data_IF_112117723357
#
_entry.id   IF_112117723357
#
_cell.length_a   1.000
_cell.length_b   1.000
_cell.length_c   1.000
_cell.angle_alpha   90.00
_cell.angle_beta   90.00
_cell.angle_gamma   90.00
#
_symmetry.space_group_name_H-M   'P 1'
#
loop_
_entity.id
_entity.type
_entity.pdbx_description
1 polymer ?
#
# COMPACT_ATOMS: atom_id res chain seq x y z
N UNK A 1 -0.45 20.92 11.09
CA UNK A 1 0.97 21.06 10.64
C UNK A 1 1.93 20.15 9.56
N UNK A 2 2.33 20.38 8.89
CA UNK A 2 2.53 19.47 8.06
C UNK A 2 4.50 18.93 8.63
N UNK A 3 4.64 17.52 8.67
CA UNK A 3 5.76 17.26 9.45
C UNK A 3 6.61 16.85 7.91
N UNK A 4 7.99 16.54 8.37
CA UNK A 4 8.99 16.55 7.24
C UNK A 4 9.45 15.05 7.98
N UNK A 5 9.23 14.15 7.01
CA UNK A 5 9.75 12.45 7.33
C UNK A 5 10.96 12.03 6.10
N UNK A 6 11.60 11.41 6.58
CA UNK A 6 12.51 10.65 5.84
C UNK A 6 12.46 9.43 5.61
N UNK A 7 12.57 8.70 4.17
CA UNK A 7 12.12 6.92 4.42
C UNK A 7 13.12 6.29 3.03
N UNK A 8 13.45 5.13 2.94
CA UNK A 8 13.87 4.72 2.66
C UNK A 8 13.08 3.36 2.47
N UNK A 9 13.11 2.85 0.99
CA UNK A 9 12.84 1.40 0.65
C UNK A 9 13.46 0.30 1.21
N UNK A 10 13.43 -0.57 2.02
CA UNK A 10 14.15 -1.88 2.25
C UNK A 10 14.07 -3.17 0.78
N UNK A 11 15.20 -3.18 0.35
CA UNK A 11 15.14 -4.09 -1.20
C UNK A 11 15.94 -5.31 -0.23
N UNK A 12 15.33 -6.67 -0.71
CA UNK A 12 16.38 -7.66 -0.56
C UNK A 12 17.09 -7.71 -2.24
N UNK A 13 18.08 -8.24 -2.01
CA UNK A 13 19.47 -8.35 -3.51
C UNK A 13 20.48 -9.65 -3.21
N UNK A 14 19.92 -10.59 -3.57
CA UNK A 14 20.25 -12.04 -2.89
C UNK A 14 21.61 -12.17 -3.90
N UNK A 15 21.67 -11.72 -4.82
CA UNK A 15 22.86 -11.39 -6.09
C UNK A 15 23.27 -10.31 -6.38
N UNK A 16 24.57 -9.88 -6.41
CA UNK A 16 25.61 -8.51 -6.20
C UNK A 16 25.78 -8.27 -7.46
N UNK A 17 25.73 -8.98 -8.06
CA UNK A 17 26.13 -9.31 -9.73
C UNK A 17 25.29 -8.86 -10.96
N UNK A 18 24.16 -9.42 -10.57
CA UNK A 18 22.94 -8.74 -11.19
C UNK A 18 22.51 -7.62 -10.96
N UNK A 19 22.26 -7.43 -9.42
CA UNK A 19 22.02 -6.01 -9.18
C UNK A 19 19.98 -5.96 -9.21
N UNK A 20 20.00 -7.20 -9.18
CA UNK A 20 18.14 -7.57 -9.31
C UNK A 20 17.81 -7.89 -7.65
N UNK A 21 16.73 -6.67 -7.17
CA UNK A 21 16.14 -6.85 -6.26
C UNK A 21 14.70 -6.73 -6.46
N UNK A 22 14.18 -6.98 -5.15
CA UNK A 22 12.77 -6.72 -4.93
C UNK A 22 12.35 -6.30 -4.07
N UNK A 23 11.46 -5.08 -3.58
CA UNK A 23 11.61 -4.28 -2.63
C UNK A 23 10.42 -5.04 -1.55
N UNK A 24 11.25 -5.00 -0.08
CA UNK A 24 10.65 -6.27 0.97
C UNK A 24 9.97 -5.54 2.30
N UNK A 25 10.16 -3.72 2.45
CA UNK A 25 10.20 -3.17 3.05
C UNK A 25 10.49 -1.70 3.22
N UNK A 26 9.83 -0.61 3.91
CA UNK A 26 10.36 0.32 3.61
C UNK A 26 10.35 0.60 5.56
N UNK A 27 11.17 1.88 5.83
CA UNK A 27 11.99 2.80 7.13
C UNK A 27 11.85 3.72 6.86
N UNK A 28 10.87 4.95 7.76
CA UNK A 28 10.59 5.93 8.14
C UNK A 28 10.88 6.86 9.20
N UNK A 29 11.57 7.95 9.32
CA UNK A 29 12.02 8.96 10.69
C UNK A 29 11.40 10.09 10.60
N UNK A 30 10.56 10.02 11.62
CA UNK A 30 9.76 11.50 11.67
C UNK A 30 11.14 12.66 12.09
N UNK A 31 11.31 13.86 11.19
CA UNK A 31 12.31 14.64 11.13
C UNK A 31 11.91 15.40 12.30
N UNK A 32 11.27 15.61 13.29
CA UNK A 32 10.55 16.51 14.17
C UNK A 32 11.01 15.58 15.63
N UNK A 33 10.39 14.59 15.87
CA UNK A 33 10.32 13.48 16.99
C UNK A 33 11.50 12.48 16.92
N UNK A 34 12.16 11.93 15.76
CA UNK A 34 13.62 11.26 15.47
C UNK A 34 12.83 9.87 15.84
N UNK A 35 11.27 9.91 15.60
CA UNK A 35 10.70 8.50 15.88
C UNK A 35 11.00 7.68 14.49
N UNK A 36 11.25 6.53 14.92
CA UNK A 36 11.44 5.39 13.56
C UNK A 36 10.30 4.30 13.69
N UNK A 37 9.73 3.99 12.43
CA UNK A 37 8.72 2.95 12.39
C UNK A 37 8.75 2.76 10.99
N UNK A 38 8.56 1.70 10.63
CA UNK A 38 8.81 0.66 9.53
C UNK A 38 7.76 -0.77 9.69
N UNK A 39 7.69 -1.10 7.96
CA UNK A 39 6.93 -2.09 7.73
C UNK A 39 7.86 -3.17 6.72
N UNK A 40 7.78 -4.10 7.29
CA UNK A 40 8.52 -5.54 6.17
C UNK A 40 7.50 -6.55 5.40
N UNK A 41 7.62 -6.77 4.61
CA UNK A 41 6.68 -8.01 4.13
C UNK A 41 6.90 -9.02 4.98
N UNK A 42 5.82 -9.98 4.69
CA UNK A 42 6.12 -11.63 5.57
C UNK A 42 6.93 -12.14 4.62
N UNK A 43 7.42 -13.06 5.72
CA UNK A 43 8.43 -14.42 5.30
C UNK A 43 8.18 -15.19 3.77
N UNK A 44 6.63 -15.28 3.96
CA UNK A 44 5.91 -16.44 2.69
C UNK A 44 5.33 -14.94 1.77
N UNK A 45 6.65 -14.77 1.03
CA UNK A 45 6.17 -13.03 0.48
C UNK A 45 6.30 -13.66 -1.74
N UNK A 46 4.80 -14.06 -2.00
CA UNK A 46 4.95 -14.54 -3.53
C UNK A 46 5.85 -13.88 -4.38
N UNK A 47 5.85 -12.82 -4.21
CA UNK A 47 6.85 -11.92 -5.48
C UNK A 47 8.20 -12.18 -5.05
N UNK A 48 9.02 -12.63 -3.85
CA UNK A 48 10.05 -12.94 -3.69
C UNK A 48 10.33 -14.59 -4.34
N UNK A 49 9.25 -15.23 -4.09
CA UNK A 49 8.93 -16.46 -4.42
C UNK A 49 9.39 -16.79 -6.08
N UNK A 50 8.52 -16.16 -6.61
CA UNK A 50 8.12 -16.00 -8.00
C UNK A 50 9.54 -15.12 -8.96
N UNK A 51 10.21 -14.66 -8.02
CA UNK A 51 11.23 -13.74 -8.72
C UNK A 51 12.78 -13.90 -8.54
N UNK A 52 12.82 -15.11 -7.45
CA UNK A 52 14.05 -15.43 -7.23
C UNK A 52 13.67 -17.02 -7.05
N UNK A 53 15.58 -17.60 -7.26
CA UNK A 53 15.63 -19.17 -7.28
C UNK A 53 14.80 -19.56 -5.70
N UNK A 54 15.05 -20.91 -5.59
CA UNK A 54 14.69 -21.79 -4.11
C UNK A 54 15.70 -20.87 -2.92
N UNK A 55 16.75 -21.09 -3.64
CA UNK A 55 17.95 -20.63 -2.36
C UNK A 55 18.27 -19.90 -1.98
N UNK A 56 17.77 -18.38 -3.05
CA UNK A 56 17.79 -17.13 -2.25
C UNK A 56 16.31 -17.02 -1.55
N UNK A 57 15.16 -17.37 -1.85
CA UNK A 57 14.12 -17.66 -1.10
C UNK A 57 14.48 -18.37 0.08
N UNK A 58 15.03 -18.73 0.32
CA UNK A 58 15.50 -19.15 1.62
C UNK A 58 16.26 -18.24 2.72
N UNK A 59 17.23 -17.79 1.95
CA UNK A 59 18.10 -16.65 2.53
C UNK A 59 16.81 -15.42 2.96
N UNK A 60 16.04 -14.93 2.15
CA UNK A 60 14.95 -14.04 2.30
C UNK A 60 14.46 -14.71 3.59
N UNK A 61 14.20 -15.30 4.24
CA UNK A 61 13.80 -15.47 5.51
C UNK A 61 13.94 -15.47 6.66
N UNK A 62 15.18 -16.09 6.41
CA UNK A 62 16.70 -15.29 7.16
C UNK A 62 16.84 -13.83 7.45
N UNK A 63 16.70 -13.31 6.32
CA UNK A 63 17.27 -11.52 6.01
C UNK A 63 15.86 -11.02 6.92
N UNK A 64 14.54 -11.57 7.05
CA UNK A 64 13.36 -10.70 7.51
C UNK A 64 13.25 -10.91 8.63
N UNK A 65 13.83 -12.18 8.94
CA UNK A 65 13.51 -12.21 10.78
C UNK A 65 15.31 -11.41 11.01
N UNK A 66 16.75 -11.09 10.73
CA UNK A 66 17.48 -10.15 11.23
C UNK A 66 16.95 -9.13 11.35
N UNK A 67 16.28 -8.48 10.11
CA UNK A 67 15.61 -7.13 10.12
C UNK A 67 14.16 -7.17 11.31
N UNK A 68 13.79 -8.08 11.35
CA UNK A 68 12.72 -7.70 12.81
C UNK A 68 13.48 -7.36 13.81
N UNK A 69 14.57 -7.85 14.41
CA UNK A 69 15.25 -7.52 15.32
C UNK A 69 16.08 -6.61 15.12
N UNK A 70 17.06 -5.96 14.24
CA UNK A 70 17.74 -5.08 13.97
C UNK A 70 17.01 -3.57 14.01
N UNK A 71 15.94 -3.39 13.28
CA UNK A 71 15.48 -2.47 13.03
C UNK A 71 14.49 -1.76 13.90
N UNK A 72 13.96 -2.37 15.57
CA UNK A 72 13.97 -1.85 16.94
C UNK A 72 14.46 -1.39 17.57
N UNK A 73 15.79 -2.19 17.23
CA UNK A 73 17.07 -1.77 18.03
C UNK A 73 17.71 -0.77 17.71
N UNK A 74 17.86 -0.62 16.39
CA UNK A 74 18.09 0.53 15.69
C UNK A 74 17.34 1.78 16.47
N UNK A 75 16.18 1.90 15.90
CA UNK A 75 15.27 2.58 16.42
C UNK A 75 15.36 3.39 18.12
N UNK A 76 15.47 2.23 18.87
CA UNK A 76 15.87 2.13 20.30
C UNK A 76 16.83 2.96 20.46
N UNK A 77 18.34 2.18 20.09
CA UNK A 77 19.55 2.82 20.60
C UNK A 77 19.85 4.19 19.83
N UNK A 78 19.73 4.56 18.56
CA UNK A 78 20.62 5.36 17.79
C UNK A 78 20.04 6.88 18.42
N UNK A 79 18.59 7.12 17.88
CA UNK A 79 18.44 8.13 19.02
C UNK A 79 18.66 8.67 20.28
N UNK A 80 19.24 7.59 21.27
CA UNK A 80 19.46 7.52 22.55
C UNK A 80 21.21 8.27 22.25
N UNK A 81 21.88 7.75 21.00
CA UNK A 81 23.12 8.54 20.93
C UNK A 81 23.39 9.53 20.18
N UNK A 82 21.95 10.02 19.09
CA UNK A 82 22.72 10.59 18.41
C UNK A 82 21.50 12.04 19.13
N UNK A 83 20.65 12.22 19.26
CA UNK A 83 19.62 12.77 20.56
C UNK A 83 18.61 13.37 19.48
N UNK A 84 19.24 14.48 19.15
CA UNK A 84 18.04 15.42 18.07
C UNK A 84 18.28 14.99 16.85
N UNK A 85 19.59 14.96 16.61
CA UNK A 85 20.26 14.46 15.12
C UNK A 85 19.21 13.46 14.24
N UNK A 86 18.54 13.48 13.88
CA UNK A 86 17.88 13.19 13.05
C UNK A 86 18.38 12.27 11.97
N UNK A 87 19.09 13.02 11.31
CA UNK A 87 19.77 12.56 9.90
C UNK A 87 20.93 11.63 10.37
N UNK A 88 21.99 11.93 11.48
CA UNK A 88 22.70 11.21 10.93
C UNK A 88 21.96 9.80 11.84
N UNK A 89 20.99 9.68 12.74
CA UNK A 89 20.41 8.84 13.01
C UNK A 89 19.81 7.52 12.01
N UNK A 90 19.05 8.73 10.94
CA UNK A 90 18.83 7.87 9.94
C UNK A 90 19.85 7.02 9.21
N UNK A 91 20.83 7.91 8.25
CA UNK A 91 21.97 7.80 7.96
C UNK A 91 22.49 6.08 8.26
N UNK A 92 23.03 6.06 9.67
CA UNK A 92 22.99 4.92 10.23
C UNK A 92 22.27 3.49 10.17
N UNK A 93 21.03 3.98 10.02
CA UNK A 93 19.95 2.99 9.42
C UNK A 93 20.58 2.65 8.18
N UNK A 94 20.02 3.41 7.05
CA UNK A 94 20.44 3.13 5.59
C UNK A 94 21.46 3.39 4.61
N UNK A 95 22.65 3.46 5.67
CA UNK A 95 23.90 3.18 4.78
C UNK A 95 24.08 2.22 4.18
N UNK A 96 24.86 2.24 2.74
CA UNK A 96 25.39 1.19 2.33
C UNK A 96 26.19 0.12 2.60
N UNK A 97 25.70 -1.31 2.88
CA UNK A 97 26.27 -2.33 3.46
C UNK A 97 26.72 -3.27 2.32
N UNK A 98 27.45 -3.81 2.13
CA UNK A 98 27.63 -5.38 1.38
C UNK A 98 26.98 -6.62 2.10
N UNK A 99 25.46 -6.88 1.71
CA UNK A 99 24.48 -7.44 2.39
C UNK A 99 23.61 -7.99 1.09
N UNK A 100 22.87 -8.63 1.00
CA UNK A 100 21.68 -9.66 0.79
C UNK A 100 20.59 -8.36 0.55
N UNK A 101 20.68 -7.69 2.09
CA UNK A 101 19.66 -5.92 2.51
C UNK A 101 20.23 -5.19 1.98
N UNK A 102 19.64 -4.48 1.15
CA UNK A 102 20.30 -2.77 0.86
C UNK A 102 18.99 -1.76 1.09
N UNK A 103 20.01 -0.74 1.54
CA UNK A 103 18.69 0.60 1.44
C UNK A 103 18.29 1.04 0.10
N UNK A 104 17.18 1.52 0.06
CA UNK A 104 17.47 2.39 -1.39
C UNK A 104 18.09 4.13 -0.42
N UNK A 105 18.19 5.25 -1.71
CA UNK A 105 19.07 6.25 -1.04
C UNK A 105 17.54 7.31 -0.15
N UNK A 106 18.28 7.89 0.95
CA UNK A 106 16.87 8.55 1.62
C UNK A 106 16.51 9.30 0.75
N UNK A 107 14.87 9.46 1.30
CA UNK A 107 13.90 10.69 0.01
C UNK A 107 13.11 11.35 1.62
N UNK A 108 13.27 12.35 1.47
CA UNK A 108 12.37 13.25 2.47
C UNK A 108 11.13 13.56 1.59
N UNK A 109 9.86 13.40 2.45
CA UNK A 109 8.67 14.00 2.55
C UNK A 109 7.71 14.62 3.31
N UNK A 110 6.71 15.89 2.71
CA UNK A 110 6.25 16.14 4.27
C UNK A 110 4.43 15.67 3.40
N UNK A 111 4.41 15.14 4.96
CA UNK A 111 3.01 14.94 5.52
C UNK A 111 2.65 15.25 6.24
N UNK A 112 0.96 15.47 6.33
CA UNK A 112 0.30 15.35 7.53
C UNK A 112 -0.43 14.37 8.23
N UNK A 113 -0.14 12.89 7.82
CA UNK A 113 -0.67 11.55 8.24
C UNK A 113 0.35 11.35 9.56
N UNK A 114 0.12 10.37 10.48
CA UNK A 114 0.51 10.10 11.63
C UNK A 114 1.68 9.33 11.20
N UNK A 115 2.91 8.78 11.63
CA UNK A 115 3.81 7.87 11.73
C UNK A 115 3.89 6.70 10.96
N UNK A 116 3.04 5.76 11.76
CA UNK A 116 2.26 4.77 11.24
C UNK A 116 1.52 4.04 10.41
N UNK A 117 0.53 5.35 10.32
CA UNK A 117 0.10 5.49 8.72
C UNK A 117 0.83 5.66 7.53
N UNK A 118 1.84 6.91 7.93
CA UNK A 118 2.41 7.06 6.34
C UNK A 118 3.78 6.16 6.13
N UNK A 119 3.90 5.38 7.04
CA UNK A 119 4.49 3.89 7.02
C UNK A 119 3.93 2.53 6.19
N UNK A 120 2.55 2.69 6.25
CA UNK A 120 1.41 1.81 5.52
C UNK A 120 0.92 1.89 4.34
N UNK A 121 0.97 3.57 4.18
CA UNK A 121 0.89 4.56 2.81
C UNK A 121 1.75 3.99 1.35
N UNK A 122 3.28 4.10 2.51
CA UNK A 122 4.58 3.78 1.56
C UNK A 122 4.78 2.29 1.39
N UNK A 123 4.65 1.82 2.45
CA UNK A 123 4.33 -0.22 2.06
C UNK A 123 3.60 -0.52 0.96
N UNK A 124 2.29 -0.12 1.06
CA UNK A 124 1.57 -0.74 0.09
C UNK A 124 1.76 0.20 -1.39
N UNK A 125 2.19 0.96 -1.60
CA UNK A 125 2.54 1.92 -2.63
C UNK A 125 4.02 1.33 -3.69
N UNK A 126 5.64 0.79 -2.53
CA UNK A 126 6.43 0.31 -2.67
C UNK A 126 6.71 -0.67 -3.08
N UNK A 127 6.01 -1.42 -1.73
CA UNK A 127 6.28 -3.34 -1.60
C UNK A 127 4.92 -4.03 -2.72
N UNK A 128 4.45 -3.79 -1.60
CA UNK A 128 2.76 -4.12 -2.51
C UNK A 128 2.41 -3.69 -4.06
N UNK A 129 3.21 -2.53 -4.68
CA UNK A 129 2.44 -1.63 -5.34
C UNK A 129 0.71 -1.72 -6.00
N UNK A 130 0.43 -1.49 -4.74
CA UNK A 130 -0.71 -1.07 -4.79
C UNK A 130 -0.30 0.34 -5.42
N UNK A 131 -0.77 0.57 -6.79
CA UNK A 131 -0.81 1.96 -7.35
C UNK A 131 -2.32 2.39 -6.74
N UNK A 132 -1.65 3.90 -6.33
CA UNK A 132 -2.40 4.93 -6.06
C UNK A 132 -3.94 5.19 -6.40
N UNK A 133 -3.93 4.35 -7.39
CA UNK A 133 -6.15 4.23 -8.10
C UNK A 133 -6.56 3.92 -6.64
N UNK A 134 -5.81 3.09 -5.78
CA UNK A 134 -7.00 2.30 -4.38
C UNK A 134 -6.88 3.90 -3.59
N UNK A 135 -6.03 4.54 -3.73
CA UNK A 135 -5.85 5.40 -2.39
C UNK A 135 -6.92 6.88 -3.10
N UNK A 136 -7.09 6.96 -4.04
CA UNK A 136 -7.55 7.59 -4.65
C UNK A 136 -9.46 7.15 -4.48
N UNK A 137 -9.46 6.50 -4.55
CA UNK A 137 -11.35 5.58 -4.82
C UNK A 137 -11.39 5.31 -3.00
N UNK A 138 -10.23 4.78 -2.58
CA UNK A 138 -10.37 5.15 -0.83
C UNK A 138 -11.15 6.05 -0.31
N UNK A 139 -10.07 7.10 -0.68
CA UNK A 139 -10.38 8.72 -0.54
C UNK A 139 -12.08 9.16 -0.72
N UNK A 140 -11.97 8.74 -2.00
CA UNK A 140 -13.38 9.22 -2.83
C UNK A 140 -14.72 8.53 -1.97
N UNK A 141 -15.06 7.05 -1.58
CA UNK A 141 -15.33 6.27 -0.65
C UNK A 141 -15.87 7.00 0.52
N UNK A 142 -14.77 7.25 1.05
CA UNK A 142 -15.05 7.98 2.44
C UNK A 142 -15.59 9.08 2.55
N UNK A 143 -15.52 9.98 1.66
CA UNK A 143 -15.83 11.18 1.01
C UNK A 143 -17.50 10.87 1.13
N UNK A 144 -17.76 9.81 -0.21
CA UNK A 144 -18.95 9.36 -0.18
C UNK A 144 -20.11 8.83 0.99
N UNK A 145 -19.20 8.16 1.75
CA UNK A 145 -19.91 7.87 2.82
C UNK A 145 -20.30 8.70 3.88
N UNK A 146 -19.65 9.91 4.19
CA UNK A 146 -19.89 10.92 5.22
C UNK A 146 -20.93 12.12 4.09
N UNK A 147 -20.89 11.94 2.79
CA UNK A 147 -21.88 12.52 2.76
C UNK A 147 -23.64 11.98 2.52
N UNK A 148 -23.54 10.34 2.63
CA UNK A 148 -24.28 9.59 2.97
C UNK A 148 -24.86 9.58 4.03
N UNK A 149 -24.08 9.41 5.11
CA UNK A 149 -24.34 9.99 6.54
C UNK A 149 -25.00 10.84 6.83
N UNK A 150 -24.54 12.26 6.49
CA UNK A 150 -25.13 13.40 6.89
C UNK A 150 -26.37 13.64 6.22
N UNK A 151 -26.46 12.93 4.94
CA UNK A 151 -28.25 12.95 4.13
C UNK A 151 -29.15 11.91 4.73
N UNK A 152 -28.77 11.27 6.16
CA UNK A 152 -29.52 10.19 6.56
C UNK A 152 -29.64 8.72 5.86
N UNK A 153 -28.86 8.70 4.94
CA UNK A 153 -28.62 7.33 4.64
C UNK A 153 -27.20 6.54 4.95
N UNK A 154 -27.84 5.85 6.15
CA UNK A 154 -26.95 5.02 7.11
C UNK A 154 -26.46 3.43 6.58
N UNK A 155 -27.24 3.16 5.95
CA UNK A 155 -27.37 1.91 5.61
C UNK A 155 -26.68 1.31 4.49
N UNK A 156 -25.62 2.07 3.62
CA UNK A 156 -24.36 1.60 2.99
C UNK A 156 -23.29 0.73 3.57
N UNK A 157 -23.28 -0.36 3.03
CA UNK A 157 -22.30 -1.04 4.01
C UNK A 157 -21.33 -1.78 2.66
N UNK A 158 -20.10 -2.33 2.54
CA UNK A 158 -19.46 -3.28 1.80
C UNK A 158 -19.99 -4.69 1.13
N UNK A 159 -20.49 -4.51 0.23
CA UNK A 159 -21.14 -5.72 -0.62
C UNK A 159 -20.15 -6.51 -1.32
N UNK A 160 -19.77 -7.79 -1.24
CA UNK A 160 -19.41 -8.63 -2.01
C UNK A 160 -20.23 -9.35 -2.84
N UNK A 161 -20.35 -9.33 -4.23
CA UNK A 161 -21.22 -10.38 -5.10
C UNK A 161 -20.26 -11.69 -5.25
N UNK A 162 -20.21 -12.64 -4.54
CA UNK A 162 -19.52 -13.94 -4.58
C UNK A 162 -20.01 -14.74 -6.33
N UNK A 163 -19.19 -14.59 -7.18
CA UNK A 163 -19.10 -15.13 -8.02
C UNK A 163 -18.14 -16.41 -8.44
N UNK A 164 -18.35 -17.37 -8.86
CA UNK A 164 -17.03 -18.36 -9.50
C UNK A 164 -16.06 -17.55 -10.80
N UNK A 165 -16.49 -16.80 -11.69
CA UNK A 165 -15.62 -16.33 -12.49
C UNK A 165 -15.38 -14.98 -12.18
N UNK A 166 -16.17 -13.46 -11.74
CA UNK A 166 -15.66 -12.68 -11.56
C UNK A 166 -16.52 -11.83 -10.02
N UNK A 167 -15.61 -12.16 -8.86
CA UNK A 167 -15.77 -11.80 -8.13
C UNK A 167 -15.88 -9.76 -7.95
N UNK A 168 -17.00 -9.23 -8.07
CA UNK A 168 -17.21 -7.90 -7.90
C UNK A 168 -17.75 -7.55 -6.64
N UNK A 169 -16.77 -6.22 -5.72
CA UNK A 169 -17.16 -5.74 -4.63
C UNK A 169 -17.23 -4.09 -4.75
N UNK A 170 -18.53 -4.04 -4.14
CA UNK A 170 -19.00 -2.60 -4.15
C UNK A 170 -18.83 -2.26 -2.45
N UNK A 171 -18.26 -1.09 -2.86
CA UNK A 171 -17.60 -0.41 -1.25
C UNK A 171 -18.61 0.23 -0.50
N UNK A 172 -19.65 0.47 -1.27
CA UNK A 172 -21.38 1.44 -0.63
C UNK A 172 -22.50 0.91 -1.14
N UNK A 173 -23.10 0.12 -0.48
CA UNK A 173 -24.22 -0.92 -1.33
C UNK A 173 -25.21 -0.82 -0.33
N UNK A 174 -26.19 -0.80 -0.38
CA UNK A 174 -27.67 -1.25 0.19
C UNK A 174 -28.59 -1.75 -0.38
N UNK A 175 -28.59 -3.30 0.60
CA UNK A 175 -29.54 -4.42 0.18
C UNK A 175 -30.93 -4.56 0.94
N UNK A 176 -32.05 -4.03 0.40
CA UNK A 176 -33.80 -3.67 0.48
C UNK A 176 -34.19 -5.00 -0.21
N UNK A 177 -34.89 -4.11 -1.16
CA UNK A 177 -35.55 -4.95 -2.38
C UNK A 177 -35.00 -5.13 -3.52
N UNK A 178 -34.37 -4.58 -3.59
CA UNK A 178 -33.37 -4.69 -4.57
C UNK A 178 -31.75 -4.28 -4.13
N UNK A 179 -30.51 -4.38 -4.64
CA UNK A 179 -29.70 -4.06 -4.41
C UNK A 179 -29.69 -2.81 -4.98
N UNK A 180 -29.18 -1.55 -4.21
CA UNK A 180 -28.44 -0.41 -4.84
C UNK A 180 -27.06 -0.40 -4.42
N UNK A 181 -26.17 -0.09 -5.23
CA UNK A 181 -24.72 0.24 -5.44
C UNK A 181 -23.92 1.29 -5.71
N UNK A 182 -23.17 1.47 -5.22
CA UNK A 182 -22.62 3.17 -5.08
C UNK A 182 -21.09 2.32 -6.13
N UNK A 183 -20.37 2.90 -7.52
CA UNK A 183 -18.88 1.92 -7.08
C UNK A 183 -18.12 3.74 -7.48
N UNK A 184 -17.49 4.12 -6.31
CA UNK A 184 -16.39 5.13 -6.58
C UNK A 184 -15.24 4.25 -8.09
N UNK A 185 -14.67 5.37 -8.72
CA UNK A 185 -13.48 5.38 -9.70
C UNK A 185 -12.47 6.50 -9.66
N UNK A 186 -11.34 6.27 -9.73
CA UNK A 186 -10.96 7.29 -9.68
C UNK A 186 -9.78 6.92 -11.60
N UNK A 187 -10.06 7.99 -12.25
CA UNK A 187 -9.32 7.79 -13.57
C UNK A 187 -7.90 8.42 -13.19
N UNK A 188 -7.02 8.16 -12.31
CA UNK A 188 -5.85 9.19 -11.76
C UNK A 188 -4.56 8.24 -12.38
N UNK A 189 -4.55 7.56 -13.26
CA UNK A 189 -3.89 6.89 -13.81
C UNK A 189 -2.84 7.97 -14.91
N UNK A 190 -1.37 7.44 -14.59
CA UNK A 190 -0.26 8.21 -15.19
C UNK A 190 -0.74 8.38 -16.73
N UNK A 191 -1.30 7.45 -17.54
CA UNK A 191 -0.94 7.80 -19.30
C UNK A 191 -2.26 7.73 -19.42
N UNK A 192 -2.98 7.86 -20.81
CA UNK A 192 -4.38 7.45 -21.25
C UNK A 192 -4.90 6.31 -21.47
N UNK A 193 -3.73 5.63 -22.13
CA UNK A 193 -3.98 4.25 -22.20
C UNK A 193 -4.59 3.15 -20.96
N UNK A 194 -3.66 3.63 -20.26
CA UNK A 194 -4.48 2.61 -18.41
C UNK A 194 -5.53 3.88 -17.90
N UNK A 195 -5.83 4.49 -18.17
CA UNK A 195 -7.33 5.32 -18.35
C UNK A 195 -7.90 4.76 -18.76
N UNK A 196 -7.83 4.35 -20.11
CA UNK A 196 -8.78 3.52 -21.07
C UNK A 196 -8.91 1.98 -20.57
N UNK A 197 -7.87 1.00 -20.55
CA UNK A 197 -7.57 -0.18 -19.90
C UNK A 197 -8.79 -0.11 -18.66
N UNK A 198 -8.43 0.64 -17.41
CA UNK A 198 -8.86 0.36 -16.42
C UNK A 198 -10.81 1.00 -16.29
N UNK A 199 -10.81 1.85 -17.50
CA UNK A 199 -12.63 2.00 -17.80
C UNK A 199 -12.83 0.63 -18.44
N UNK A 200 -12.41 0.32 -19.42
CA UNK A 200 -12.91 -1.32 -19.55
C UNK A 200 -13.12 -2.21 -19.07
N UNK A 201 -12.19 -2.78 -18.11
CA UNK A 201 -11.79 -3.48 -17.01
C UNK A 201 -12.90 -3.40 -15.93
N UNK A 202 -13.42 -2.34 -15.73
CA UNK A 202 -14.51 -2.14 -15.17
C UNK A 202 -15.85 -2.24 -15.64
N UNK A 203 -15.75 -1.50 -17.09
CA UNK A 203 -16.63 -2.24 -17.93
C UNK A 203 -17.31 -3.62 -17.86
N UNK A 204 -16.25 -4.29 -17.76
CA UNK A 204 -16.65 -5.68 -18.30
C UNK A 204 -16.79 -6.61 -16.98
N UNK A 205 -16.35 -6.13 -16.08
CA UNK A 205 -17.04 -6.40 -15.18
C UNK A 205 -18.31 -5.97 -14.58
N UNK A 206 -18.86 -4.96 -14.81
CA UNK A 206 -20.36 -4.48 -14.59
C UNK A 206 -21.27 -4.94 -15.38
N UNK A 207 -20.80 -4.66 -16.92
CA UNK A 207 -21.83 -5.73 -17.73
C UNK A 207 -22.02 -6.83 -16.98
N UNK A 208 -20.96 -7.90 -16.95
CA UNK A 208 -21.14 -9.33 -16.63
C UNK A 208 -22.20 -9.40 -15.12
N UNK A 209 -22.16 -8.42 -14.08
CA UNK A 209 -22.91 -8.54 -12.71
C UNK A 209 -24.00 -7.99 -13.44
N UNK A 210 -24.56 -7.30 -14.25
CA UNK A 210 -25.69 -6.90 -14.51
C UNK A 210 -26.06 -7.70 -15.87
N UNK A 211 -25.83 -8.64 -16.36
CA UNK A 211 -26.22 -9.69 -17.47
C UNK A 211 -26.63 -11.39 -16.55
N UNK A 212 -26.14 -11.73 -15.60
CA UNK A 212 -26.28 -12.19 -14.49
C UNK A 212 -27.91 -11.40 -13.37
N UNK A 213 -28.64 -10.63 -13.65
CA UNK A 213 -29.27 -10.33 -12.81
C UNK A 213 -28.98 -9.48 -11.78
N UNK A 214 -27.72 -9.81 -10.46
CA UNK A 214 -27.34 -10.16 -9.57
C UNK A 214 -27.51 -8.34 -9.08
N UNK A 215 -27.54 -7.60 -10.29
CA UNK A 215 -27.80 -6.18 -9.94
C UNK A 215 -28.67 -5.34 -10.98
N UNK A 216 -29.82 -4.41 -10.94
CA UNK A 216 -30.30 -3.91 -12.29
C UNK A 216 -29.53 -2.57 -13.00
N UNK A 217 -29.78 -2.40 -13.51
CA UNK A 217 -28.55 -1.04 -14.33
C UNK A 217 -29.55 0.20 -13.40
N UNK A 218 -30.41 0.34 -13.22
CA UNK A 218 -30.92 1.72 -12.62
C UNK A 218 -30.19 1.91 -11.11
N UNK A 219 -29.78 0.68 -10.88
CA UNK A 219 -29.13 0.29 -9.55
C UNK A 219 -27.65 0.36 -8.94
N UNK A 220 -26.99 0.97 -10.10
CA UNK A 220 -25.05 0.99 -10.21
C UNK A 220 -25.32 2.53 -10.51
N UNK A 221 -24.57 3.05 -9.33
CA UNK A 221 -23.91 4.38 -9.43
C UNK A 221 -22.69 4.37 -9.60
N UNK A 222 -21.45 5.13 -10.99
CA UNK A 222 -20.37 5.52 -10.89
C UNK A 222 -20.27 6.55 -10.42
N UNK A 223 -19.10 6.76 -9.56
CA UNK A 223 -19.24 8.08 -8.85
C UNK A 223 -17.53 8.80 -9.25
#
# INVERSE_FOLDING_TARGET
MKNIFKYSIIRFRPFAETEEFANIGVVVIDGMSGKIDFQLAPKRFSRVRHFFEERAYNAYGHAIDLLKIELPRAGEYLPAIHGTDTRTTFWEIVRPRESSVIFSAPRALQSELPLDVLVRSLFARFVKREITVDNAEHVLTKKIRQALHRSHFKHFRTVKIEDDVIPVTFPLAYKGETLRAIKPLSFSQRSPMSVVDYGAHWRKRLSYVLDRGSVEKGNILIA
#
